data_IF_847514220751
#
_entry.id   IF_847514220751
#
_cell.length_a   1.000
_cell.length_b   1.000
_cell.length_c   1.000
_cell.angle_alpha   90.00
_cell.angle_beta   90.00
_cell.angle_gamma   90.00
#
_symmetry.space_group_name_H-M   'P 1'
#
loop_
_entity.id
_entity.type
_entity.pdbx_description
1 polymer ?
#
# COMPACT_ATOMS: atom_id res chain seq x y z
N UNK A 1 -12.86 0.43 -4.47
CA UNK A 1 -13.16 1.48 -4.68
C UNK A 1 -12.01 2.56 -4.54
N UNK A 2 -11.50 3.15 -6.20
CA UNK A 2 -10.36 4.09 -5.76
C UNK A 2 -10.59 5.12 -4.89
N UNK A 3 -12.28 5.80 -5.00
CA UNK A 3 -12.83 6.94 -4.82
C UNK A 3 -12.17 6.64 -2.72
N UNK A 4 -13.25 5.83 -2.64
CA UNK A 4 -13.50 5.94 -0.47
C UNK A 4 -12.24 5.14 -0.69
N UNK A 5 -11.49 4.78 -1.27
CA UNK A 5 -9.96 3.72 -0.79
C UNK A 5 -10.56 2.08 -0.10
N UNK A 6 -11.54 2.10 -0.35
CA UNK A 6 -11.83 0.67 0.29
C UNK A 6 -11.40 -0.63 -0.57
N UNK A 7 -11.02 -1.17 0.11
CA UNK A 7 -10.25 -2.50 -0.33
C UNK A 7 -11.70 -4.03 0.19
N UNK A 8 -12.06 -4.55 -0.51
CA UNK A 8 -12.37 -5.96 0.31
C UNK A 8 -11.86 -7.07 -0.40
N UNK A 9 -11.36 -8.02 0.24
CA UNK A 9 -11.63 -9.39 -0.39
C UNK A 9 -12.22 -10.53 -0.12
N UNK A 10 -12.48 -11.85 -1.43
CA UNK A 10 -13.46 -12.38 -1.12
C UNK A 10 -12.53 -13.53 -2.64
N UNK A 11 -13.39 -15.09 -1.98
CA UNK A 11 -13.39 -16.20 -2.57
C UNK A 11 -14.23 -15.95 -3.48
N UNK A 12 -15.26 -15.26 -3.72
CA UNK A 12 -16.35 -14.99 -4.71
C UNK A 12 -16.82 -13.72 -4.56
N UNK A 13 -17.31 -13.29 -5.68
CA UNK A 13 -18.39 -12.02 -6.26
C UNK A 13 -19.51 -12.16 -5.11
N UNK A 14 -19.91 -12.95 -5.18
CA UNK A 14 -21.25 -13.26 -4.87
C UNK A 14 -21.15 -13.41 -2.73
N UNK A 15 -19.91 -13.42 -2.24
CA UNK A 15 -19.59 -13.21 -1.09
C UNK A 15 -19.82 -11.13 -1.06
N UNK A 16 -19.36 -10.39 -1.23
CA UNK A 16 -18.97 -9.22 -1.78
C UNK A 16 -20.10 -8.19 -2.22
N UNK A 17 -20.79 -8.01 -3.24
CA UNK A 17 -21.82 -7.91 -3.59
C UNK A 17 -22.17 -6.98 -3.51
N UNK A 18 -22.95 -6.66 -2.14
CA UNK A 18 -23.98 -5.67 -1.24
C UNK A 18 -23.14 -4.92 -0.53
N UNK A 19 -21.42 -4.81 -1.05
CA UNK A 19 -20.66 -4.39 0.32
C UNK A 19 -19.95 -3.08 -0.66
N UNK A 20 -20.79 -2.58 -1.47
CA UNK A 20 -19.71 -1.54 -2.66
C UNK A 20 -20.08 -0.54 -2.07
N UNK A 21 -19.77 0.75 -1.46
CA UNK A 21 -19.53 1.61 -0.90
C UNK A 21 -19.80 2.43 -2.34
N UNK A 22 -19.65 2.84 -3.19
CA UNK A 22 -20.13 3.65 -4.34
C UNK A 22 -20.56 2.86 -5.94
N UNK A 23 -21.12 3.50 -7.16
CA UNK A 23 -21.27 3.16 -8.69
C UNK A 23 -19.70 2.75 -9.05
N UNK A 24 -18.34 3.25 -8.39
CA UNK A 24 -17.60 3.41 -9.69
C UNK A 24 -16.39 1.60 -8.26
N UNK A 25 -17.24 1.14 -7.89
CA UNK A 25 -16.53 -0.07 -7.03
C UNK A 25 -16.21 -1.23 -8.30
N UNK A 26 -15.04 -1.12 -8.37
CA UNK A 26 -14.70 -2.55 -9.24
C UNK A 26 -14.12 -4.05 -8.72
N UNK A 27 -14.96 -4.62 -9.86
CA UNK A 27 -14.53 -5.96 -8.83
C UNK A 27 -13.37 -6.46 -10.20
N UNK A 28 -12.30 -7.30 -9.37
CA UNK A 28 -11.37 -7.53 -10.23
C UNK A 28 -10.51 -8.59 -9.47
N UNK A 29 -9.82 -9.74 -10.35
CA UNK A 29 -9.68 -10.83 -9.88
C UNK A 29 -8.20 -10.75 -9.65
N UNK A 30 -7.06 -11.47 -8.91
CA UNK A 30 -5.97 -10.94 -8.88
C UNK A 30 -5.66 -12.79 -7.88
N UNK A 31 -4.27 -13.18 -9.11
CA UNK A 31 -3.63 -14.66 -8.30
C UNK A 31 -2.47 -14.62 -7.35
N UNK A 32 -2.79 -15.25 -5.73
CA UNK A 32 -1.61 -15.48 -5.31
C UNK A 32 -0.82 -16.60 -5.80
N UNK A 33 0.29 -16.61 -6.21
CA UNK A 33 1.61 -17.32 -6.22
C UNK A 33 1.84 -18.15 -5.60
N UNK A 34 1.36 -18.98 -4.72
CA UNK A 34 2.17 -19.26 -3.25
C UNK A 34 3.32 -19.85 -3.51
N UNK A 35 3.42 -21.02 -4.31
CA UNK A 35 4.89 -21.28 -5.03
C UNK A 35 5.72 -20.74 -5.81
N UNK A 36 5.50 -19.08 -6.17
CA UNK A 36 6.67 -18.42 -6.30
C UNK A 36 6.15 -18.49 -8.24
N UNK A 37 7.37 -17.66 -8.32
CA UNK A 37 6.94 -17.27 -10.49
C UNK A 37 8.44 -18.25 -10.60
N UNK A 38 8.10 -18.78 -12.15
CA UNK A 38 8.87 -19.80 -12.61
C UNK A 38 9.53 -19.09 -13.83
N UNK A 39 10.93 -18.61 -14.46
CA UNK A 39 10.94 -17.98 -15.36
C UNK A 39 11.06 -19.28 -16.66
N UNK A 40 11.05 -18.28 -17.82
CA UNK A 40 11.24 -18.82 -19.20
C UNK A 40 13.01 -19.75 -18.96
N UNK A 41 13.14 -21.10 -20.13
CA UNK A 41 14.38 -21.49 -20.06
C UNK A 41 15.02 -21.31 -20.91
N UNK A 42 14.97 -20.11 -21.61
CA UNK A 42 15.97 -19.13 -22.70
C UNK A 42 17.02 -18.52 -22.02
N UNK A 43 18.05 -18.21 -23.09
CA UNK A 43 19.25 -17.80 -22.56
C UNK A 43 19.17 -16.28 -22.27
N UNK A 44 19.40 -16.06 -20.80
CA UNK A 44 19.26 -14.86 -20.55
C UNK A 44 19.95 -13.44 -21.46
N UNK A 45 19.57 -12.72 -21.90
CA UNK A 45 20.16 -11.32 -22.43
C UNK A 45 21.19 -10.78 -21.52
N UNK A 46 22.87 -10.61 -21.77
CA UNK A 46 23.57 -9.68 -20.61
C UNK A 46 22.72 -8.46 -20.68
N UNK A 47 22.47 -8.02 -19.73
CA UNK A 47 22.20 -6.74 -19.16
C UNK A 47 22.96 -5.44 -19.08
N UNK A 48 22.54 -4.61 -20.13
CA UNK A 48 23.03 -3.70 -21.07
C UNK A 48 22.69 -2.40 -19.90
N UNK A 49 22.11 -2.42 -19.09
CA UNK A 49 22.06 -1.28 -17.51
C UNK A 49 20.94 -1.84 -16.91
N UNK A 50 20.46 -0.96 -16.08
CA UNK A 50 19.72 -1.16 -14.99
C UNK A 50 18.24 -1.09 -15.67
N UNK A 51 17.76 -2.20 -15.14
CA UNK A 51 16.43 -2.16 -15.92
C UNK A 51 15.20 -1.27 -14.90
N UNK A 52 14.57 -0.24 -15.73
CA UNK A 52 13.69 0.21 -14.81
C UNK A 52 12.39 -0.88 -13.98
N UNK A 53 12.34 0.08 -13.09
CA UNK A 53 10.94 -0.90 -12.40
C UNK A 53 9.62 -0.58 -13.21
N UNK A 54 8.77 -1.20 -13.73
CA UNK A 54 7.46 -1.13 -14.61
C UNK A 54 6.66 -1.57 -13.94
N UNK A 55 6.62 -1.93 -12.65
CA UNK A 55 5.25 -2.26 -11.82
C UNK A 55 5.33 -1.73 -10.92
N UNK A 56 4.68 -1.35 -10.07
CA UNK A 56 4.34 -0.93 -8.68
C UNK A 56 3.56 -1.71 -7.85
N UNK A 57 3.60 -2.01 -6.84
CA UNK A 57 2.76 -2.90 -5.74
C UNK A 57 2.19 -2.12 -4.91
N UNK A 58 0.91 -2.23 -4.71
CA UNK A 58 -0.17 -1.53 -3.73
C UNK A 58 -0.23 -2.28 -2.48
N UNK A 59 -0.02 -1.90 -1.65
CA UNK A 59 -0.37 -2.73 -0.10
C UNK A 59 -1.85 -2.00 0.48
N UNK A 60 -2.75 -3.04 0.76
CA UNK A 60 -4.43 -2.88 1.18
C UNK A 60 -3.94 -3.76 2.63
N UNK A 61 -4.92 -3.06 3.36
CA UNK A 61 -5.60 -3.37 4.56
C UNK A 61 -6.78 -4.07 4.39
N UNK A 62 -6.94 -5.36 5.00
CA UNK A 62 -7.70 -6.41 4.69
C UNK A 62 -8.87 -6.73 6.34
N UNK A 63 -8.23 -5.28 6.77
CA UNK A 63 -8.98 -5.97 8.63
C UNK A 63 -7.65 -6.45 8.90
N UNK A 64 -7.98 -6.52 10.97
CA UNK A 64 -7.60 -6.92 11.80
C UNK A 64 -8.11 -8.50 12.06
N UNK A 65 -7.44 -9.43 12.30
CA UNK A 65 -7.81 -10.88 12.76
C UNK A 65 -8.28 -10.57 14.42
N UNK A 66 -7.86 -9.67 15.07
CA UNK A 66 -8.95 -9.59 16.45
C UNK A 66 -8.86 -7.56 16.51
N UNK A 67 -9.75 -7.12 16.67
CA UNK A 67 -9.32 -5.86 17.03
C UNK A 67 -8.52 -5.60 18.13
N UNK A 68 -8.04 -4.86 17.84
CA UNK A 68 -7.00 -3.99 18.95
C UNK A 68 -7.99 -3.15 20.13
N UNK A 69 -6.91 -3.15 21.63
CA UNK A 69 -7.80 -1.90 22.00
C UNK A 69 -7.64 -0.21 21.69
N UNK A 70 -8.72 0.61 21.79
CA UNK A 70 -8.44 1.86 21.30
C UNK A 70 -7.90 2.39 22.89
N UNK A 71 -6.77 2.90 22.79
CA UNK A 71 -5.81 4.23 23.47
C UNK A 71 -6.05 5.33 22.67
N UNK A 72 -6.70 6.46 23.45
CA UNK A 72 -7.46 7.89 23.20
C UNK A 72 -5.87 8.55 23.49
N UNK A 73 -5.23 9.26 23.11
CA UNK A 73 -3.70 10.39 23.12
C UNK A 73 -4.56 11.47 23.09
N UNK A 74 -3.60 12.24 24.07
CA UNK A 74 -4.43 13.84 24.03
C UNK A 74 -5.81 14.17 22.95
N UNK A 75 -6.63 13.98 22.78
CA UNK A 75 -7.31 14.46 22.11
C UNK A 75 -7.27 14.47 20.46
N UNK A 76 -5.84 13.91 20.25
CA UNK A 76 -5.73 13.99 18.85
C UNK A 76 -5.45 13.07 18.14
N UNK A 77 -5.02 11.38 18.41
CA UNK A 77 -4.81 10.35 17.74
C UNK A 77 -5.48 9.33 18.60
N UNK A 78 -6.68 8.45 17.83
CA UNK A 78 -6.98 7.23 18.56
C UNK A 78 -5.95 6.54 17.70
N UNK A 79 -5.11 5.47 18.53
CA UNK A 79 -4.13 4.44 18.44
C UNK A 79 -5.10 2.85 18.78
N UNK A 80 -4.93 2.21 17.93
CA UNK A 80 -5.55 0.76 17.79
C UNK A 80 -4.17 0.28 18.77
N UNK A 81 -4.10 -0.60 20.01
CA UNK A 81 -3.26 -1.93 20.06
C UNK A 81 -2.94 -2.61 18.78
N UNK A 82 -1.38 -2.70 18.80
CA UNK A 82 -0.88 -4.04 17.86
C UNK A 82 -1.79 -5.38 17.84
N UNK A 83 -2.23 -5.42 16.80
CA UNK A 83 -2.90 -6.38 16.17
C UNK A 83 -2.33 -7.18 15.10
N UNK A 84 -2.72 -8.47 14.87
CA UNK A 84 -2.36 -9.32 13.86
C UNK A 84 -3.13 -8.58 12.76
N UNK A 85 -2.54 -7.82 11.50
CA UNK A 85 -3.60 -7.78 10.18
C UNK A 85 -3.56 -7.87 8.74
N UNK A 86 -4.32 -8.24 8.37
CA UNK A 86 -4.55 -9.06 7.06
C UNK A 86 -4.00 -7.64 6.26
N UNK A 87 -3.12 -8.35 5.23
CA UNK A 87 -2.63 -7.11 4.61
C UNK A 87 -2.58 -8.19 2.83
N UNK A 88 -2.79 -7.21 1.36
CA UNK A 88 -2.92 -8.17 0.65
C UNK A 88 -1.94 -6.79 -0.23
N UNK A 89 -0.90 -7.59 -1.13
CA UNK A 89 -0.44 -6.35 -1.40
C UNK A 89 -0.49 -6.63 -3.15
N UNK A 90 -0.56 -6.23 -4.03
CA UNK A 90 -1.17 -6.30 -5.16
C UNK A 90 -0.10 -5.33 -6.55
N UNK A 91 0.09 -6.26 -7.06
CA UNK A 91 0.68 -5.94 -8.55
C UNK A 91 -0.56 -5.86 -9.65
N UNK A 92 -1.02 -4.51 -10.17
CA UNK A 92 -1.89 -4.43 -10.80
C UNK A 92 -0.99 -4.04 -12.44
N UNK A 93 -0.13 -4.66 -12.69
CA UNK A 93 0.44 -4.44 -14.16
C UNK A 93 0.55 -2.89 -14.39
N UNK A 94 0.67 -2.56 -15.80
CA UNK A 94 1.61 -1.33 -16.11
C UNK A 94 0.24 -0.83 -16.17
N UNK A 95 -0.07 0.58 -15.44
CA UNK A 95 -1.53 1.60 -15.53
C UNK A 95 -2.59 0.93 -15.14
N UNK A 96 -2.52 -0.03 -14.08
CA UNK A 96 -3.39 -0.58 -13.73
C UNK A 96 -4.17 -1.89 -14.56
N UNK A 97 -3.39 -2.26 -16.06
CA UNK A 97 -3.63 -2.77 -17.12
C UNK A 97 -4.41 -4.45 -16.45
N UNK A 98 -3.26 -4.57 -15.59
CA UNK A 98 -3.31 -6.46 -15.11
C UNK A 98 -2.21 -7.16 -15.54
N UNK A 99 -2.11 -8.66 -15.81
CA UNK A 99 -1.96 -9.62 -16.87
C UNK A 99 -2.42 -10.64 -17.47
N UNK A 100 -2.41 -11.29 -17.75
CA UNK A 100 -3.07 -12.33 -18.80
C UNK A 100 -2.13 -13.88 -18.02
N UNK A 101 -3.05 -14.82 -17.64
CA UNK A 101 -2.10 -15.97 -17.18
C UNK A 101 -3.16 -17.30 -17.64
N UNK A 102 -2.72 -17.73 -18.45
CA UNK A 102 -3.08 -19.50 -18.57
C UNK A 102 -3.58 -20.41 -17.76
N UNK A 103 -4.64 -20.45 -17.65
CA UNK A 103 -5.68 -21.51 -16.88
C UNK A 103 -5.28 -22.63 -17.01
N UNK A 104 -4.62 -23.09 -18.18
CA UNK A 104 -4.04 -24.60 -18.45
C UNK A 104 -2.58 -24.52 -17.75
N UNK A 105 -1.54 -24.04 -18.26
CA UNK A 105 -0.44 -24.00 -17.94
C UNK A 105 0.41 -23.15 -17.16
N UNK A 106 -0.38 -22.50 -16.99
CA UNK A 106 0.17 -21.19 -15.89
C UNK A 106 0.97 -20.02 -16.02
N UNK A 107 1.05 -20.05 -17.20
CA UNK A 107 2.54 -19.04 -18.15
C UNK A 107 1.62 -17.87 -18.18
N UNK A 108 2.29 -16.55 -17.73
CA UNK A 108 1.96 -15.55 -17.32
C UNK A 108 2.32 -14.14 -18.58
N UNK A 109 1.48 -13.13 -18.89
CA UNK A 109 1.68 -12.46 -20.18
C UNK A 109 1.41 -10.94 -19.87
N UNK A 110 1.94 -10.09 -20.97
CA UNK A 110 1.66 -8.49 -20.39
C UNK A 110 0.57 -8.46 -21.50
N UNK A 111 0.19 -8.76 -22.53
CA UNK A 111 -0.34 -8.47 -23.60
C UNK A 111 -1.32 -9.42 -24.21
N UNK A 112 -2.72 -9.61 -24.61
CA UNK A 112 -3.32 -10.50 -24.86
C UNK A 112 -2.81 -11.20 -26.35
N UNK A 113 -2.46 -10.51 -27.24
CA UNK A 113 -1.45 -10.60 -28.54
C UNK A 113 -0.23 -11.96 -28.07
N UNK A 114 0.14 -11.80 -26.95
CA UNK A 114 1.41 -12.52 -26.79
C UNK A 114 0.93 -14.23 -26.37
N UNK A 115 -0.39 -14.13 -26.37
CA UNK A 115 -1.11 -15.47 -26.00
C UNK A 115 -2.14 -16.36 -26.41
N UNK A 116 -3.23 -15.03 -27.50
CA UNK A 116 -3.92 -15.63 -27.84
C UNK A 116 -4.03 -17.04 -28.55
N UNK A 117 -3.47 -17.41 -29.13
CA UNK A 117 -3.09 -18.44 -30.36
C UNK A 117 -2.71 -19.34 -29.47
N UNK A 118 -0.92 -19.01 -29.89
CA UNK A 118 -0.16 -20.61 -29.05
C UNK A 118 0.95 -19.57 -28.24
N UNK A 119 1.54 -20.58 -26.85
CA UNK A 119 2.44 -19.77 -26.92
C UNK A 119 3.21 -20.65 -25.99
N UNK A 120 4.16 -20.45 -25.17
CA UNK A 120 5.42 -21.58 -24.19
C UNK A 120 4.49 -21.69 -23.48
N UNK A 121 5.04 -22.58 -22.31
CA UNK A 121 4.58 -22.79 -21.56
C UNK A 121 5.94 -22.39 -20.48
N UNK A 122 5.71 -22.60 -19.18
CA UNK A 122 7.26 -22.26 -18.12
C UNK A 122 7.91 -23.05 -18.14
N UNK A 123 8.08 -24.02 -18.72
CA UNK A 123 8.71 -25.55 -19.17
C UNK A 123 9.12 -25.31 -20.71
N UNK A 124 8.72 -24.33 -21.24
CA UNK A 124 9.28 -24.08 -22.86
C UNK A 124 8.40 -25.22 -23.96
N UNK A 125 7.89 -25.87 -23.58
CA UNK A 125 6.62 -26.78 -24.62
C UNK A 125 5.48 -26.02 -25.10
N UNK A 126 5.38 -25.93 -26.16
CA UNK A 126 3.91 -25.31 -26.93
C UNK A 126 2.54 -25.51 -26.29
N UNK A 127 1.76 -24.30 -25.78
CA UNK A 127 0.15 -24.63 -25.52
C UNK A 127 -0.54 -23.86 -26.47
N UNK A 128 -1.42 -24.61 -26.71
CA UNK A 128 -2.36 -24.45 -27.69
C UNK A 128 -3.78 -23.93 -26.73
N UNK A 129 -3.93 -22.69 -25.93
CA UNK A 129 -4.76 -22.68 -25.07
C UNK A 129 -5.98 -22.09 -26.01
N UNK A 130 -7.03 -22.69 -25.50
CA UNK A 130 -8.26 -22.07 -25.44
C UNK A 130 -8.40 -20.81 -25.14
N UNK A 131 -8.99 -19.59 -25.85
CA UNK A 131 -9.59 -18.38 -25.05
C UNK A 131 -9.89 -18.25 -24.17
N UNK A 132 -11.04 -19.11 -23.47
CA UNK A 132 -11.81 -18.99 -22.60
C UNK A 132 -10.88 -19.94 -21.15
N UNK A 133 -9.42 -20.41 -21.27
CA UNK A 133 -8.72 -20.76 -20.64
C UNK A 133 -7.72 -19.61 -19.76
N UNK A 134 -7.76 -18.63 -20.66
CA UNK A 134 -7.13 -17.61 -20.56
C UNK A 134 -7.48 -16.80 -19.60
N UNK A 135 -7.08 -16.55 -18.21
CA UNK A 135 -7.73 -15.04 -17.59
C UNK A 135 -7.08 -13.96 -17.83
N UNK A 136 -8.19 -13.07 -18.17
CA UNK A 136 -7.47 -11.71 -18.85
C UNK A 136 -7.04 -10.97 -17.45
N UNK A 137 -6.57 -9.42 -17.47
CA UNK A 137 -6.79 -8.43 -16.78
C UNK A 137 -6.40 -8.87 -15.29
N UNK A 138 -5.68 -9.86 -14.63
CA UNK A 138 -5.42 -10.50 -13.27
C UNK A 138 -4.64 -9.50 -12.92
N UNK A 139 -4.81 -9.30 -11.46
CA UNK A 139 -3.67 -8.67 -10.67
C UNK A 139 -2.58 -10.05 -9.98
N UNK A 140 -1.47 -9.71 -9.62
CA UNK A 140 -0.85 -10.55 -8.77
C UNK A 140 -0.53 -10.27 -7.87
N UNK A 141 -0.96 -10.96 -6.69
CA UNK A 141 -1.24 -10.29 -5.44
C UNK A 141 -0.12 -11.26 -4.32
N UNK A 142 -0.10 -11.31 -3.12
CA UNK A 142 0.27 -11.74 -2.25
C UNK A 142 -0.41 -11.11 -0.79
N UNK A 143 -0.72 -12.54 -0.10
CA UNK A 143 -1.68 -12.39 1.45
C UNK A 143 -0.53 -12.50 2.23
N UNK A 144 -0.70 -11.76 3.24
CA UNK A 144 0.17 -12.46 4.40
C UNK A 144 -0.24 -11.47 6.07
N UNK A 145 -0.06 -12.07 6.72
CA UNK A 145 -0.51 -11.47 8.65
C UNK A 145 0.82 -10.89 8.85
N UNK A 146 0.61 -9.64 9.57
CA UNK A 146 1.86 -9.02 10.36
C UNK A 146 1.43 -8.35 11.29
N UNK A 147 2.28 -7.59 12.25
CA UNK A 147 1.71 -6.71 13.60
C UNK A 147 1.73 -5.24 12.55
N UNK A 148 0.20 -4.90 13.45
CA UNK A 148 -0.07 -3.88 12.49
C UNK A 148 -0.97 -2.81 13.26
N UNK A 149 -0.70 -1.34 13.31
CA UNK A 149 -1.39 -0.67 14.17
C UNK A 149 -2.36 0.35 13.36
N UNK A 150 -3.41 0.95 13.84
CA UNK A 150 -4.52 1.83 13.67
C UNK A 150 -4.29 3.12 14.04
N UNK A 151 -3.79 4.32 13.00
CA UNK A 151 -3.90 6.02 13.76
C UNK A 151 -4.63 6.34 13.28
N UNK A 152 -5.63 7.01 13.93
CA UNK A 152 -7.13 7.64 13.62
C UNK A 152 -6.69 9.22 13.94
N UNK A 153 -5.77 9.84 13.25
CA UNK A 153 -6.35 11.70 13.53
C UNK A 153 -7.35 11.94 13.46
N UNK A 154 -7.98 12.50 14.78
CA UNK A 154 -9.17 13.37 15.37
C UNK A 154 -9.42 14.74 14.36
N UNK A 155 -8.03 15.53 14.50
CA UNK A 155 -8.23 16.68 13.67
C UNK A 155 -7.84 16.77 12.22
N UNK A 156 -8.70 17.80 11.44
CA UNK A 156 -8.70 17.46 9.88
C UNK A 156 -7.34 18.59 9.80
N UNK A 157 -7.28 18.22 8.35
CA UNK A 157 -6.10 19.67 7.68
C UNK A 157 -6.57 20.85 7.67
N UNK A 158 -5.77 22.12 7.69
CA UNK A 158 -6.25 23.16 7.58
C UNK A 158 -6.11 23.55 6.24
N UNK A 159 -5.49 22.48 5.16
CA UNK A 159 -5.71 23.46 3.71
C UNK A 159 -7.05 22.39 3.11
N UNK A 160 -7.53 23.42 2.41
CA UNK A 160 -8.22 22.73 1.54
C UNK A 160 -7.70 21.65 0.64
N UNK A 161 -7.85 20.01 0.87
CA UNK A 161 -7.33 18.99 0.54
C UNK A 161 -7.83 17.90 0.64
N UNK A 162 -7.89 17.12 -0.70
CA UNK A 162 -8.24 15.66 -0.28
C UNK A 162 -7.95 15.15 0.34
N UNK A 163 -8.73 14.43 1.27
CA UNK A 163 -8.53 13.81 2.99
C UNK A 163 -7.25 12.43 2.35
N UNK A 164 -8.01 11.86 1.39
CA UNK A 164 -7.37 10.26 0.88
C UNK A 164 -5.70 10.87 0.58
N UNK A 165 -5.44 11.65 -0.28
CA UNK A 165 -4.04 12.42 -1.02
C UNK A 165 -3.31 12.92 0.67
N UNK A 166 -3.76 13.51 1.40
CA UNK A 166 -3.41 13.91 2.31
C UNK A 166 -3.09 12.66 3.38
N UNK A 167 -3.49 11.77 3.57
CA UNK A 167 -3.54 10.57 4.22
C UNK A 167 -1.96 10.09 3.95
N UNK A 168 -2.15 9.64 2.65
CA UNK A 168 -0.88 8.89 2.78
C UNK A 168 0.20 9.57 2.25
N UNK A 169 0.10 11.05 2.31
CA UNK A 169 1.11 12.40 2.37
C UNK A 169 1.64 12.34 3.73
N UNK A 170 0.45 12.44 4.79
CA UNK A 170 0.90 12.14 6.41
C UNK A 170 1.77 10.61 6.46
N UNK A 171 0.98 9.75 6.34
CA UNK A 171 1.29 8.59 6.43
C UNK A 171 2.73 7.81 5.82
N UNK A 172 3.12 8.87 5.28
CA UNK A 172 4.59 8.40 4.76
C UNK A 172 5.59 9.49 5.53
N UNK A 173 5.23 10.30 5.36
CA UNK A 173 5.66 10.89 6.45
C UNK A 173 6.24 10.52 7.82
N UNK A 174 5.10 9.80 8.76
CA UNK A 174 5.04 9.08 10.07
C UNK A 174 5.94 8.26 9.73
N UNK A 175 5.53 7.61 8.64
CA UNK A 175 6.74 6.12 8.51
C UNK A 175 8.09 6.52 8.62
N UNK A 176 8.33 7.24 7.80
CA UNK A 176 9.78 7.46 8.12
C UNK A 176 10.24 8.48 9.16
N UNK A 177 9.26 9.06 9.59
CA UNK A 177 10.01 9.73 11.29
C UNK A 177 10.06 8.41 12.10
N UNK A 178 8.91 7.71 11.91
CA UNK A 178 8.78 6.12 13.53
C UNK A 178 10.13 5.43 13.01
N UNK A 179 10.61 4.82 11.50
CA UNK A 179 11.85 4.59 10.65
C UNK A 179 12.82 5.16 11.81
N UNK A 180 12.95 6.24 11.63
CA UNK A 180 14.10 7.44 12.52
C UNK A 180 14.62 7.32 13.76
N UNK A 181 12.85 7.45 14.28
CA UNK A 181 13.21 7.07 16.06
C UNK A 181 13.49 6.11 16.63
N UNK A 182 12.90 5.15 15.71
CA UNK A 182 12.79 3.58 16.32
C UNK A 182 14.80 2.80 15.94
N UNK A 183 15.26 4.27 15.09
CA UNK A 183 16.60 3.46 14.63
C UNK A 183 16.49 2.28 13.75
N UNK A 184 15.57 2.34 12.63
CA UNK A 184 15.33 0.96 12.00
C UNK A 184 15.42 1.82 10.34
N UNK A 185 16.16 0.47 9.41
CA UNK A 185 15.74 0.97 8.21
C UNK A 185 14.12 1.07 7.93
N UNK A 186 14.02 1.99 6.92
CA UNK A 186 12.68 2.42 6.79
C UNK A 186 12.23 1.62 5.88
N UNK A 187 12.41 0.31 5.61
CA UNK A 187 11.85 -0.31 4.50
C UNK A 187 11.63 -1.40 5.60
N UNK A 188 11.95 -1.75 6.72
CA UNK A 188 11.38 -2.52 7.66
C UNK A 188 9.92 -2.20 8.40
N UNK A 189 9.53 -0.83 7.99
CA UNK A 189 8.03 -0.64 8.03
C UNK A 189 7.12 0.04 6.90
N UNK A 190 6.18 -0.55 6.81
CA UNK A 190 5.24 -0.08 5.50
C UNK A 190 3.84 0.71 6.04
N UNK A 191 3.32 1.36 5.04
CA UNK A 191 1.94 1.86 5.28
C UNK A 191 0.79 1.96 4.56
N UNK A 192 -0.41 1.66 4.90
CA UNK A 192 -1.44 2.30 3.91
C UNK A 192 -2.71 2.99 4.84
N UNK A 193 -3.61 3.33 4.00
CA UNK A 193 -4.74 3.92 4.31
C UNK A 193 -5.15 3.32 4.61
N UNK A 194 -6.88 3.04 5.17
CA UNK A 194 -7.90 2.06 5.57
C UNK A 194 -8.60 3.22 4.45
N UNK A 195 -10.07 2.86 4.53
CA UNK A 195 -11.26 3.04 4.50
C UNK A 195 -11.75 4.66 5.29
N UNK A 196 -11.75 5.79 4.79
CA UNK A 196 -12.14 6.46 5.84
C UNK A 196 -14.11 6.28 6.23
N UNK A 197 -14.05 7.01 7.08
CA UNK A 197 -15.77 6.83 7.45
C UNK A 197 -16.66 7.98 6.88
N UNK A 198 -18.16 7.41 6.59
CA UNK A 198 -18.61 8.47 5.41
C UNK A 198 -18.78 9.48 6.14
N UNK A 199 -18.12 10.51 7.76
CA UNK A 199 -18.40 11.27 8.18
C UNK A 199 -17.03 12.50 7.99
N UNK A 200 -16.82 12.32 6.57
CA UNK A 200 -15.50 13.28 5.87
C UNK A 200 -14.89 13.16 7.61
N UNK A 201 -14.34 12.59 8.06
CA UNK A 201 -13.27 12.52 8.97
C UNK A 201 -12.06 11.94 7.78
N UNK A 202 -10.84 12.68 8.58
CA UNK A 202 -9.25 11.86 7.79
C UNK A 202 -9.19 9.81 8.00
N UNK A 203 -9.29 9.87 6.32
CA UNK A 203 -8.73 8.23 6.70
C UNK A 203 -7.97 7.85 8.25
N UNK A 204 -8.20 6.93 8.31
CA UNK A 204 -7.01 6.01 9.35
C UNK A 204 -6.01 5.69 8.81
N UNK A 205 -4.90 5.78 9.05
CA UNK A 205 -3.59 5.28 8.24
C UNK A 205 -3.17 4.05 9.62
N UNK A 206 -2.86 3.16 8.85
CA UNK A 206 -2.35 1.49 9.09
C UNK A 206 -0.53 1.17 8.67
N UNK A 207 0.19 1.35 9.90
CA UNK A 207 1.46 1.28 9.73
C UNK A 207 1.43 -0.13 10.67
N UNK A 208 2.36 -0.65 9.83
CA UNK A 208 2.52 -2.30 10.00
C UNK A 208 4.04 -2.72 9.88
N UNK A 209 4.49 -3.71 10.44
CA UNK A 209 5.71 -4.50 9.71
C UNK A 209 5.90 -5.23 8.50
N UNK A 210 6.81 -4.93 7.90
CA UNK A 210 6.93 -5.03 6.40
C UNK A 210 7.64 -6.51 6.19
N UNK A 211 7.20 -7.89 7.44
CA UNK A 211 7.98 -8.50 7.33
C UNK A 211 6.60 -9.55 7.82
N UNK A 212 6.45 -10.83 6.65
CA UNK A 212 5.27 -11.41 7.25
C UNK A 212 5.75 -12.34 8.90
N UNK A 213 4.35 -12.13 9.48
CA UNK A 213 4.69 -12.77 11.04
C UNK A 213 4.93 -11.55 11.90
N UNK A 214 5.15 -10.46 11.60
CA UNK A 214 5.82 -9.06 12.23
C UNK A 214 6.88 -9.34 13.60
N UNK A 215 7.64 -8.48 13.18
CA UNK A 215 8.84 -7.97 13.86
C UNK A 215 8.61 -7.40 15.14
N UNK A 216 7.24 -6.95 15.88
CA UNK A 216 7.29 -6.29 16.83
C UNK A 216 8.16 -4.35 16.64
N UNK A 217 8.11 -4.39 15.41
CA UNK A 217 8.68 -3.02 15.41
C UNK A 217 7.12 -1.67 15.94
N UNK A 218 6.00 -1.92 14.79
CA UNK A 218 5.25 -0.86 15.32
C UNK A 218 4.75 -1.47 16.76
N UNK A 219 4.56 -2.28 17.26
CA UNK A 219 4.23 -2.59 18.54
C UNK A 219 4.88 -1.38 19.34
N UNK A 220 6.57 -0.67 19.55
CA UNK A 220 6.90 0.67 19.94
C UNK A 220 6.08 1.28 20.12
N UNK A 221 5.62 1.43 18.96
CA UNK A 221 4.48 3.26 18.56
C UNK A 221 3.42 3.32 19.72
N UNK A 222 3.32 2.24 20.27
CA UNK A 222 2.38 2.04 21.84
C UNK A 222 2.57 3.22 22.45
N UNK A 223 3.86 3.20 23.27
CA UNK A 223 4.31 4.22 23.69
C UNK A 223 4.33 5.54 23.26
N UNK A 224 3.88 6.56 24.13
CA UNK A 224 3.10 7.78 23.70
C UNK A 224 4.43 8.75 23.54
N UNK A 225 6.15 8.75 24.31
CA UNK A 225 6.97 9.23 23.58
C UNK A 225 7.45 8.99 22.42
N UNK A 226 7.34 7.43 22.50
CA UNK A 226 8.09 7.24 20.51
C UNK A 226 7.09 7.82 19.16
N UNK A 227 5.35 7.56 20.01
CA UNK A 227 4.96 8.35 18.38
C UNK A 227 5.17 9.66 18.65
N UNK A 228 4.94 10.20 19.88
CA UNK A 228 5.44 11.86 19.68
C UNK A 228 6.69 12.41 19.09
N UNK A 229 7.54 11.68 19.35
CA UNK A 229 9.32 11.72 18.69
C UNK A 229 8.99 11.60 17.16
N UNK A 230 7.98 10.19 16.63
CA UNK A 230 7.82 10.10 15.19
C UNK A 230 6.94 10.52 14.63
N UNK A 231 6.46 11.91 15.25
CA UNK A 231 5.77 12.59 14.65
C UNK A 231 6.61 14.34 14.67
N UNK A 232 7.57 14.58 15.86
CA UNK A 232 8.25 15.13 15.37
C UNK A 232 9.47 15.47 14.56
N UNK A 233 9.98 13.98 14.24
CA UNK A 233 10.83 13.72 13.01
C UNK A 233 10.06 13.91 11.65
N UNK A 234 8.93 13.25 11.89
CA UNK A 234 7.79 13.10 10.46
C UNK A 234 7.92 14.86 10.36
N UNK A 235 7.86 15.74 11.04
CA UNK A 235 7.60 17.42 10.79
C UNK A 235 9.16 17.98 10.37
N UNK A 236 10.11 17.59 11.13
CA UNK A 236 11.22 18.34 10.58
C UNK A 236 11.60 17.55 9.11
N UNK A 237 11.45 16.32 9.19
CA UNK A 237 11.80 15.88 7.48
C UNK A 237 11.14 16.73 6.37
N UNK A 238 9.88 16.66 7.11
CA UNK A 238 9.03 17.53 5.84
C UNK A 238 8.85 19.08 5.85
N UNK A 239 9.41 19.61 6.95
CA UNK A 239 9.79 21.20 6.99
C UNK A 239 11.28 21.80 6.23
N UNK A 240 12.22 20.67 6.71
CA UNK A 240 13.66 20.80 6.40
C UNK A 240 14.26 20.61 4.98
N UNK A 241 12.93 19.50 4.10
CA UNK A 241 13.89 19.26 2.73
C UNK A 241 13.40 20.29 2.09
N UNK A 242 15.08 20.20 1.29
CA UNK A 242 15.03 21.60 0.03
C UNK A 242 15.07 20.68 -1.25
N UNK A 243 14.90 19.52 -1.45
CA UNK A 243 14.82 18.73 -2.98
C UNK A 243 13.51 19.48 -3.27
N UNK A 244 12.22 19.83 -2.88
CA UNK A 244 11.21 19.83 -3.74
C UNK A 244 10.50 21.09 -3.27
N UNK A 245 9.44 21.46 -3.76
CA UNK A 245 8.34 22.84 -2.94
C UNK A 245 7.24 22.17 -2.59
N UNK A 246 6.87 23.27 -1.59
CA UNK A 246 5.74 22.70 -0.39
C UNK A 246 4.98 21.73 -1.04
N UNK A 247 4.01 22.16 -2.53
CA UNK A 247 3.12 21.35 -3.11
C UNK A 247 2.90 20.13 -3.96
N UNK A 248 4.92 19.65 -3.18
CA UNK A 248 5.37 18.17 -4.23
C UNK A 248 6.16 17.25 -3.15
N UNK A 249 6.49 16.44 -3.48
CA UNK A 249 7.39 15.47 -2.77
C UNK A 249 8.84 15.09 -3.45
N UNK A 250 9.83 14.38 -3.11
CA UNK A 250 10.99 13.81 -3.16
C UNK A 250 11.54 12.83 -2.59
N UNK A 251 12.49 12.06 -3.11
CA UNK A 251 12.85 10.95 -2.47
C UNK A 251 13.56 11.51 -0.67
N UNK A 252 13.66 12.29 -0.20
CA UNK A 252 14.39 12.89 0.68
C UNK A 252 13.29 13.68 1.73
N UNK A 253 11.68 13.55 1.62
CA UNK A 253 10.79 13.42 1.77
C UNK A 253 9.94 12.52 2.00
N UNK A 254 8.75 12.18 1.46
CA UNK A 254 8.11 11.44 1.33
C UNK A 254 7.89 10.69 -0.03
N UNK A 255 9.08 10.36 -0.57
CA UNK A 255 8.83 9.35 -1.59
C UNK A 255 9.63 8.35 -1.32
N UNK A 256 9.33 6.76 -1.96
CA UNK A 256 9.87 5.67 -1.95
C UNK A 256 9.45 4.96 -2.90
N UNK A 257 10.58 4.09 -3.40
CA UNK A 257 9.92 3.17 -4.53
C UNK A 257 9.06 2.13 -4.32
N UNK A 258 8.20 2.06 -2.79
CA UNK A 258 7.52 1.25 -2.33
C UNK A 258 5.68 1.50 -2.63
N UNK A 259 6.11 3.40 -2.38
CA UNK A 259 5.29 4.31 -2.60
C UNK A 259 4.52 4.79 -3.91
N UNK A 260 4.85 4.40 -5.14
CA UNK A 260 4.89 4.73 -6.70
C UNK A 260 4.00 5.29 -7.31
N UNK A 261 3.26 4.28 -6.18
CA UNK A 261 1.49 4.49 -6.73
C UNK A 261 1.01 5.61 -6.32
N UNK A 262 1.73 6.42 -5.33
CA UNK A 262 0.62 7.41 -4.73
C UNK A 262 1.62 9.48 -4.95
N UNK A 263 2.71 8.98 -5.51
CA UNK A 263 3.81 9.81 -6.17
C UNK A 263 2.92 10.66 -6.92
N UNK A 264 2.33 10.82 -7.11
CA UNK A 264 1.14 12.29 -8.13
C UNK A 264 0.36 12.75 -7.07
N UNK A 265 0.19 12.51 -6.53
CA UNK A 265 -0.55 13.25 -4.96
C UNK A 265 0.15 13.60 -3.59
N UNK A 266 1.31 13.04 -3.65
CA UNK A 266 2.53 13.49 -2.28
C UNK A 266 2.54 14.74 -2.14
N UNK A 267 2.43 15.66 -0.85
CA UNK A 267 2.42 17.12 -0.96
C UNK A 267 2.88 17.13 0.67
N UNK A 268 3.96 17.82 0.60
CA UNK A 268 5.21 17.88 2.03
C UNK A 268 4.73 18.86 2.70
N UNK A 269 3.93 19.95 2.30
CA UNK A 269 3.73 21.64 2.89
C UNK A 269 2.13 21.11 3.65
N UNK A 270 1.30 20.66 3.18
CA UNK A 270 0.22 20.25 3.90
C UNK A 270 -0.11 19.78 4.82
N UNK A 271 1.11 18.44 5.02
CA UNK A 271 1.72 17.97 6.12
C UNK A 271 2.37 18.90 7.09
N UNK A 272 3.49 18.98 7.01
CA UNK A 272 3.94 20.51 7.83
C UNK A 272 2.97 21.12 8.67
N UNK A 273 2.20 21.94 7.72
CA UNK A 273 1.49 22.84 8.59
C UNK A 273 0.77 21.99 9.16
N UNK A 274 0.18 20.39 9.22
CA UNK A 274 -0.82 19.53 9.98
C UNK A 274 0.07 19.55 11.24
N UNK A 275 1.25 18.95 11.02
CA UNK A 275 2.12 18.56 12.00
C UNK A 275 2.07 19.25 13.09
N UNK A 276 2.58 20.61 12.46
CA UNK A 276 2.86 21.85 13.35
C UNK A 276 1.61 21.93 14.62
N UNK A 277 0.31 22.05 13.88
CA UNK A 277 -0.60 21.98 14.08
C UNK A 277 -1.06 21.03 15.41
N UNK A 278 -0.92 19.88 14.95
CA UNK A 278 -0.98 18.81 16.02
C UNK A 278 0.41 19.14 17.16
N UNK A 279 1.47 19.42 17.16
CA UNK A 279 2.48 19.72 17.80
C UNK A 279 1.95 20.70 19.06
N UNK A 280 1.35 21.07 18.19
CA UNK A 280 0.47 23.00 19.49
C UNK A 280 -0.22 22.43 20.43
N UNK A 281 -1.23 20.95 19.97
CA UNK A 281 -2.07 20.94 21.45
C UNK A 281 -1.40 19.53 21.76
N UNK A 282 0.28 19.31 22.07
CA UNK A 282 0.67 18.34 22.85
C UNK A 282 1.16 19.16 24.38
#
# INVERSE_FOLDING_TARGET
CKQHNQFIRARSRKEIVDQKCCKDFEFREYIDPQFGFVTNRDESKKPTGRTSRVFTTRPYFAGFKKEGEKKQLPGIVTLSTVSPGFMVVLCEGRRGEGFYVCGVCGAGFKKWSECKDTHKTPLGKKCVAQVESLRPEVSLGHEFITDAIQLQFLPKPIDDVDLLEFAYSLSYALLEGAAEVLDIPSNNLNATVSSGSHNNALPPIILYDNVPGGAGLVAQLEDFNTLKGSLQSALDRVTNCTGCTENSSCYSCLRSYRNQFAHSFLQRGPVARYLNMIRSKW
#
